data_IF_832398781990
#
_entry.id   IF_832398781990
#
_cell.length_a   1.000
_cell.length_b   1.000
_cell.length_c   1.000
_cell.angle_alpha   90.00
_cell.angle_beta   90.00
_cell.angle_gamma   90.00
#
_symmetry.space_group_name_H-M   'P 1'
#
loop_
_entity.id
_entity.type
_entity.pdbx_description
1 polymer ?
#
# COMPACT_ATOMS: atom_id res chain seq x y z
N UNK A 1 33.36 -7.56 -34.30
CA UNK A 1 33.06 -7.54 -33.11
C UNK A 1 31.60 -6.82 -32.79
N UNK A 2 30.94 -7.84 -32.22
CA UNK A 2 29.15 -7.24 -31.98
C UNK A 2 29.34 -6.20 -30.72
N UNK A 3 29.21 -5.14 -30.24
CA UNK A 3 28.73 -4.23 -29.53
C UNK A 3 27.59 -4.80 -29.14
N UNK A 4 27.04 -5.43 -28.18
CA UNK A 4 26.27 -6.14 -27.06
C UNK A 4 25.34 -4.42 -26.80
N UNK A 5 24.37 -4.22 -27.73
CA UNK A 5 23.32 -2.98 -27.16
C UNK A 5 22.95 -3.52 -25.24
N UNK A 6 23.53 -2.67 -24.31
CA UNK A 6 22.72 -2.62 -22.98
C UNK A 6 21.92 -2.17 -22.64
N UNK A 7 20.91 -1.79 -23.56
CA UNK A 7 19.66 -1.34 -23.15
C UNK A 7 19.04 -2.44 -22.59
N UNK A 8 19.20 -2.47 -21.06
CA UNK A 8 18.18 -2.91 -19.74
C UNK A 8 17.08 -2.27 -19.89
N UNK A 9 16.09 -2.78 -20.84
CA UNK A 9 15.07 -1.95 -20.39
C UNK A 9 14.59 -1.54 -18.68
N UNK A 10 15.10 -0.25 -18.64
CA UNK A 10 14.13 0.34 -17.17
C UNK A 10 12.74 0.32 -17.01
N UNK A 11 12.54 -0.59 -16.05
CA UNK A 11 10.77 -1.04 -15.70
C UNK A 11 10.41 0.69 -15.96
N UNK A 12 8.88 0.86 -16.42
CA UNK A 12 8.70 2.11 -16.14
C UNK A 12 8.40 2.90 -14.89
N UNK A 13 8.54 3.73 -14.36
CA UNK A 13 8.74 4.04 -12.98
C UNK A 13 7.49 4.94 -13.70
N UNK A 14 6.57 5.03 -14.59
CA UNK A 14 5.30 4.92 -14.52
C UNK A 14 4.37 4.19 -14.10
N UNK A 15 4.79 2.46 -13.94
CA UNK A 15 4.44 2.09 -13.25
C UNK A 15 4.10 1.88 -12.01
N UNK A 16 5.09 1.85 -10.97
CA UNK A 16 5.21 1.71 -10.18
C UNK A 16 4.47 3.38 -9.46
N UNK A 17 4.60 4.38 -10.04
CA UNK A 17 3.53 5.59 -9.79
C UNK A 17 2.18 5.14 -9.59
N UNK A 18 2.01 4.50 -10.59
CA UNK A 18 0.55 4.02 -10.72
C UNK A 18 0.16 3.12 -9.43
N UNK A 19 0.88 2.00 -9.01
CA UNK A 19 0.56 1.31 -8.17
C UNK A 19 0.79 1.95 -6.70
N UNK A 20 1.75 2.62 -6.87
CA UNK A 20 1.75 3.59 -5.33
C UNK A 20 0.26 3.83 -5.41
N UNK A 21 0.10 4.99 -6.72
CA UNK A 21 -1.48 5.77 -6.43
C UNK A 21 -2.88 4.53 -5.95
N UNK A 22 -2.57 3.10 -6.31
CA UNK A 22 -3.52 2.56 -6.22
C UNK A 22 -3.34 2.35 -4.36
N UNK A 23 -2.35 1.94 -4.09
CA UNK A 23 -2.36 1.61 -2.72
C UNK A 23 -2.70 3.01 -1.48
N UNK A 24 -2.54 3.98 -2.30
CA UNK A 24 -2.99 5.69 -1.94
C UNK A 24 -4.82 5.48 -1.37
N UNK A 25 -5.13 4.71 -2.55
CA UNK A 25 -7.24 4.74 -2.43
C UNK A 25 -7.43 3.78 -1.25
N UNK A 26 -6.27 2.27 -1.59
CA UNK A 26 -6.99 1.36 -0.19
C UNK A 26 -6.77 2.02 1.25
N UNK A 27 -5.87 3.20 1.16
CA UNK A 27 -5.69 3.59 3.02
C UNK A 27 -7.11 4.76 2.91
N UNK A 28 -6.93 4.85 1.76
CA UNK A 28 -8.49 5.86 2.19
C UNK A 28 -9.66 5.26 2.14
N UNK A 29 -9.91 4.46 1.80
CA UNK A 29 -10.77 2.88 1.69
C UNK A 29 -10.97 2.32 3.38
N UNK A 30 -9.54 2.06 3.53
CA UNK A 30 -9.61 1.24 4.82
C UNK A 30 -9.81 2.50 6.01
N UNK A 31 -9.92 3.33 6.06
CA UNK A 31 -9.60 4.76 7.01
C UNK A 31 -11.33 4.72 6.96
N UNK A 32 -12.03 5.29 6.15
CA UNK A 32 -13.83 5.59 5.38
C UNK A 32 -13.90 4.19 6.60
N UNK A 33 -13.83 2.98 6.39
CA UNK A 33 -14.21 1.60 6.58
C UNK A 33 -14.49 1.45 8.30
N UNK A 34 -13.21 2.48 8.81
CA UNK A 34 -12.79 2.18 10.10
C UNK A 34 -13.62 3.48 10.48
N UNK A 35 -13.83 4.54 10.27
CA UNK A 35 -14.88 5.77 10.71
C UNK A 35 -16.27 5.01 11.10
N UNK A 36 -16.59 4.21 9.72
CA UNK A 36 -18.00 3.58 9.43
C UNK A 36 -18.33 2.40 11.01
N UNK A 37 -17.30 1.78 11.63
CA UNK A 37 -17.24 0.76 12.29
C UNK A 37 -17.37 1.60 13.78
N UNK A 38 -16.60 2.48 14.07
CA UNK A 38 -15.94 3.29 15.24
C UNK A 38 -17.22 3.57 16.46
N UNK A 39 -18.28 4.10 16.02
CA UNK A 39 -19.31 3.97 16.77
C UNK A 39 -19.76 2.97 16.94
N UNK A 40 -19.64 2.02 16.26
CA UNK A 40 -20.18 0.52 16.71
C UNK A 40 -19.43 -0.31 17.50
N UNK A 41 -18.23 0.15 17.70
CA UNK A 41 -17.33 -0.41 18.80
C UNK A 41 -17.46 -0.40 19.83
N UNK A 42 -17.90 -1.38 20.57
CA UNK A 42 -18.27 -1.59 22.22
C UNK A 42 -17.41 -2.15 23.46
N UNK A 43 -16.31 -2.94 22.69
CA UNK A 43 -15.03 -3.62 23.67
C UNK A 43 -14.13 -2.23 23.51
N UNK A 44 -13.08 -2.14 24.55
CA UNK A 44 -12.16 -1.25 24.84
C UNK A 44 -10.85 -2.10 24.04
N UNK A 45 -10.81 -3.17 23.78
CA UNK A 45 -9.72 -4.66 23.22
C UNK A 45 -10.02 -3.80 21.47
N UNK A 46 -11.64 -4.10 21.08
CA UNK A 46 -11.62 -3.03 19.92
C UNK A 46 -11.29 -2.02 19.57
N UNK A 47 -11.38 -1.11 20.20
CA UNK A 47 -11.23 0.14 20.44
C UNK A 47 -9.14 0.13 19.94
N UNK A 48 -8.73 -0.22 21.13
CA UNK A 48 -7.53 0.03 20.72
C UNK A 48 -6.98 -0.48 19.57
N UNK A 49 -7.64 -1.91 19.53
CA UNK A 49 -7.40 -2.01 17.19
C UNK A 49 -7.29 -1.30 16.54
N UNK A 50 -8.61 -0.63 16.62
CA UNK A 50 -9.23 0.82 16.04
C UNK A 50 -8.03 1.75 15.82
N UNK A 51 -7.63 2.30 17.11
CA UNK A 51 -6.37 3.15 17.05
C UNK A 51 -5.27 2.38 16.86
N UNK A 52 -4.83 1.26 16.82
CA UNK A 52 -3.87 1.01 16.06
C UNK A 52 -3.83 0.95 14.89
N UNK A 53 -5.09 0.48 13.80
CA UNK A 53 -5.21 0.82 12.45
C UNK A 53 -5.04 2.12 12.03
N UNK A 54 -5.26 3.16 12.88
CA UNK A 54 -5.75 4.44 12.38
C UNK A 54 -4.10 5.08 12.57
N UNK A 55 -3.35 4.70 13.01
CA UNK A 55 -1.94 5.53 13.56
C UNK A 55 -1.07 4.33 12.44
N UNK A 56 -1.17 3.24 12.02
CA UNK A 56 -0.60 2.59 10.69
C UNK A 56 -0.71 3.01 9.83
N UNK A 57 -1.92 3.43 9.23
CA UNK A 57 -2.24 4.15 8.16
C UNK A 57 -1.78 5.25 7.74
N UNK A 58 -2.16 6.04 8.83
CA UNK A 58 -1.20 7.32 9.33
C UNK A 58 0.26 7.26 8.42
N UNK A 59 0.89 6.56 8.87
CA UNK A 59 2.56 5.99 8.81
C UNK A 59 2.34 5.63 7.71
N UNK A 60 1.86 4.66 7.09
CA UNK A 60 1.53 4.05 5.88
C UNK A 60 1.44 5.36 4.57
N UNK A 61 0.56 6.25 4.70
CA UNK A 61 0.23 7.59 3.96
C UNK A 61 1.95 8.36 3.94
N UNK A 62 2.38 8.32 5.24
CA UNK A 62 3.42 9.39 5.13
C UNK A 62 4.19 8.66 4.07
N UNK A 63 5.14 7.29 4.67
CA UNK A 63 5.59 6.33 4.07
C UNK A 63 5.32 6.60 1.81
N UNK A 64 3.99 6.41 1.35
CA UNK A 64 3.61 6.32 0.21
C UNK A 64 3.93 7.99 -0.35
N UNK A 65 3.58 8.46 0.57
CA UNK A 65 4.37 10.17 -0.15
C UNK A 65 5.32 10.49 -0.45
N UNK A 66 6.64 9.76 0.78
CA UNK A 66 7.85 9.59 0.51
C UNK A 66 7.93 9.25 -0.75
N UNK A 67 7.58 7.69 -0.54
CA UNK A 67 8.13 6.94 -1.93
C UNK A 67 7.87 7.16 -3.33
N UNK A 68 6.55 8.01 -3.73
CA UNK A 68 6.25 8.92 -4.84
C UNK A 68 7.09 9.95 -4.69
N UNK A 69 7.41 10.23 -4.01
CA UNK A 69 8.42 11.91 -4.24
C UNK A 69 9.53 11.57 -4.96
N UNK A 70 10.30 10.55 -4.34
CA UNK A 70 11.63 10.16 -4.45
C UNK A 70 11.36 9.35 -5.59
N UNK A 71 10.47 8.46 -6.32
CA UNK A 71 10.41 8.36 -7.20
C UNK A 71 10.39 9.15 -8.49
N UNK A 72 9.79 10.09 -8.37
CA UNK A 72 9.58 10.90 -9.27
C UNK A 72 10.83 11.52 -9.82
N UNK A 73 11.58 12.09 -8.78
CA UNK A 73 12.90 12.60 -8.59
C UNK A 73 14.42 11.63 -9.02
N UNK A 74 13.91 10.34 -9.03
CA UNK A 74 15.26 9.55 -8.96
C UNK A 74 15.09 8.96 -10.77
N UNK A 75 13.73 8.95 -11.09
CA UNK A 75 13.27 9.01 -12.62
C UNK A 75 14.64 9.60 -13.36
N UNK A 76 14.88 10.21 -13.30
CA UNK A 76 15.64 10.88 -14.08
C UNK A 76 17.05 10.41 -13.69
N UNK A 77 17.68 10.20 -12.35
CA UNK A 77 18.50 10.00 -11.50
C UNK A 77 19.77 8.68 -12.01
N UNK A 78 20.19 8.63 -10.76
CA UNK A 78 21.47 7.58 -10.95
C UNK A 78 20.55 6.25 -11.18
N UNK A 79 20.86 5.40 -11.95
CA UNK A 79 20.00 3.89 -11.92
C UNK A 79 20.25 3.30 -10.61
N UNK A 80 21.70 2.90 -9.74
CA UNK A 80 21.73 2.37 -8.44
C UNK A 80 20.93 2.99 -7.39
N UNK A 81 20.59 3.87 -7.56
CA UNK A 81 19.68 4.90 -6.55
C UNK A 81 17.87 4.55 -6.70
N UNK A 82 17.40 4.66 -8.10
CA UNK A 82 16.47 4.07 -8.72
C UNK A 82 16.18 2.46 -8.26
N UNK A 83 17.58 1.13 -8.32
CA UNK A 83 16.87 0.14 -7.83
C UNK A 83 17.27 0.23 -6.06
N UNK A 84 17.39 1.12 -5.65
CA UNK A 84 17.37 0.38 -3.90
C UNK A 84 16.12 1.53 -3.56
N UNK A 85 15.59 2.22 -4.35
CA UNK A 85 14.46 2.59 -4.07
C UNK A 85 13.39 1.96 -4.21
N UNK A 86 13.38 1.22 -5.54
CA UNK A 86 12.42 0.12 -5.82
C UNK A 86 12.64 -1.04 -5.22
N UNK A 87 13.50 -1.32 -4.29
CA UNK A 87 13.52 -2.47 -3.56
C UNK A 87 13.04 -1.93 -1.97
N UNK A 88 12.99 -0.79 -2.00
CA UNK A 88 12.17 0.31 -0.69
C UNK A 88 10.51 -0.05 -1.00
N UNK A 89 9.96 0.43 -2.11
CA UNK A 89 8.83 0.06 -2.67
C UNK A 89 8.38 -1.15 -2.44
N UNK A 90 9.09 -2.24 -3.17
CA UNK A 90 8.37 -3.58 -2.97
C UNK A 90 8.68 -4.31 -1.49
N UNK A 91 9.21 -3.51 -0.31
CA UNK A 91 9.43 -3.60 0.74
C UNK A 91 7.90 -3.65 1.27
N UNK A 92 7.77 -2.26 1.31
CA UNK A 92 6.49 -1.59 1.33
C UNK A 92 5.15 -2.15 0.90
N UNK A 93 5.21 -2.65 -0.24
CA UNK A 93 4.00 -3.26 -0.60
C UNK A 93 3.68 -4.73 -0.36
N UNK A 94 4.79 -5.24 0.36
CA UNK A 94 4.69 -6.40 1.35
C UNK A 94 4.43 -6.35 2.22
N UNK A 95 4.74 -5.36 3.26
CA UNK A 95 4.10 -4.72 4.38
C UNK A 95 2.71 -4.67 4.53
N UNK A 96 2.76 -3.52 3.01
CA UNK A 96 1.26 -2.91 3.68
C UNK A 96 -0.10 -4.19 3.04
N UNK A 97 0.55 -5.08 2.60
CA UNK A 97 -0.51 -6.01 2.14
C UNK A 97 -0.66 -6.90 3.22
N UNK A 98 0.21 -7.51 4.04
CA UNK A 98 -0.11 -7.98 4.78
C UNK A 98 -1.26 -7.03 6.44
N UNK A 99 -0.20 -5.37 6.45
CA UNK A 99 -1.38 -4.99 7.09
C UNK A 99 -2.90 -4.92 6.90
N UNK A 100 -3.34 -5.10 5.26
CA UNK A 100 -4.51 -5.54 5.00
C UNK A 100 -5.28 -6.30 5.46
N UNK A 101 -4.51 -7.49 4.97
CA UNK A 101 -5.10 -8.60 5.44
C UNK A 101 -5.30 -9.15 6.85
N UNK A 102 -4.24 -8.15 7.80
CA UNK A 102 -4.96 -8.05 9.54
C UNK A 102 -6.05 -7.05 9.64
N UNK A 103 -6.28 -5.86 9.06
CA UNK A 103 -7.74 -5.15 8.80
C UNK A 103 -9.01 -6.05 8.42
N UNK A 104 -8.29 -6.66 7.46
CA UNK A 104 -9.80 -7.51 6.78
C UNK A 104 -10.33 -8.47 8.22
N UNK A 105 -9.00 -9.11 8.28
CA UNK A 105 -9.80 -10.12 10.14
C UNK A 105 -10.17 -9.53 11.20
N UNK A 106 -9.53 -8.16 11.66
CA UNK A 106 -10.27 -7.29 12.40
C UNK A 106 -11.48 -6.63 12.09
N UNK A 107 -11.79 -6.43 10.76
CA UNK A 107 -13.20 -5.88 9.85
C UNK A 107 -14.24 -6.86 10.03
N UNK A 108 -14.13 -7.89 9.57
CA UNK A 108 -14.85 -9.22 9.36
C UNK A 108 -16.14 -9.32 10.13
N UNK A 109 -15.90 -9.46 11.71
CA UNK A 109 -17.20 -9.60 12.38
C UNK A 109 -17.92 -7.87 12.49
N UNK A 110 -17.55 -7.23 11.93
CA UNK A 110 -18.07 -5.51 12.02
C UNK A 110 -19.50 -5.60 10.84
N UNK A 111 -18.66 -6.74 9.22
CA UNK A 111 -19.06 -6.54 8.30
C UNK A 111 -20.07 -7.80 8.14
N UNK A 112 -20.83 -9.21 9.04
CA UNK A 112 -21.32 -10.05 8.86
C UNK A 112 -23.08 -9.96 7.95
N UNK A 113 -23.27 -8.03 7.58
CA UNK A 113 -24.20 -7.95 6.42
C UNK A 113 -23.31 -7.49 5.23
N UNK A 114 -22.97 -8.24 4.33
CA UNK A 114 -22.39 -7.94 2.78
C UNK A 114 -20.86 -7.89 2.89
N UNK A 115 -21.01 -8.82 2.64
CA UNK A 115 -19.55 -9.46 2.15
C UNK A 115 -19.55 -8.85 0.44
N UNK A 116 -18.85 -7.69 0.66
CA UNK A 116 -18.07 -7.00 -0.94
C UNK A 116 -17.18 -8.00 -1.01
N UNK A 117 -16.94 -8.99 -2.43
CA UNK A 117 -15.58 -9.66 -2.44
C UNK A 117 -14.92 -8.81 -3.24
N UNK A 118 -13.62 -8.20 -2.49
CA UNK A 118 -12.66 -7.11 -2.84
C UNK A 118 -11.40 -7.92 -3.09
N UNK A 119 -10.84 -9.34 -2.56
CA UNK A 119 -9.91 -9.87 -3.27
C UNK A 119 -9.99 -11.07 -4.12
N UNK A 120 -11.01 -11.06 -4.92
CA UNK A 120 -11.28 -12.01 -5.72
C UNK A 120 -10.69 -11.95 -7.30
N UNK A 121 -10.30 -11.14 -7.58
CA UNK A 121 -9.83 -10.75 -8.98
C UNK A 121 -8.48 -9.67 -8.90
N UNK A 122 -7.01 -10.88 -9.47
CA UNK A 122 -6.03 -10.43 -9.65
C UNK A 122 -5.40 -10.97 -9.82
N UNK A 123 -4.86 -12.06 -10.93
CA UNK A 123 -4.28 -13.03 -10.74
C UNK A 123 -2.81 -12.51 -11.25
N UNK A 124 -1.63 -13.40 -11.46
CA UNK A 124 -0.54 -13.45 -10.76
C UNK A 124 0.47 -12.94 -11.70
#
# INVERSE_FOLDING_TARGET
MPNADYHTERQPTTSWIKELKFYEKEIESCERSLEEIITNIRTTRDLILAEHFQNQFILQRYNLRRLKHQLKWLARGPEEALQILLEEVRYFIRTFKALLQEFDRFMAPFFHLQVLPFLANHPA
#
